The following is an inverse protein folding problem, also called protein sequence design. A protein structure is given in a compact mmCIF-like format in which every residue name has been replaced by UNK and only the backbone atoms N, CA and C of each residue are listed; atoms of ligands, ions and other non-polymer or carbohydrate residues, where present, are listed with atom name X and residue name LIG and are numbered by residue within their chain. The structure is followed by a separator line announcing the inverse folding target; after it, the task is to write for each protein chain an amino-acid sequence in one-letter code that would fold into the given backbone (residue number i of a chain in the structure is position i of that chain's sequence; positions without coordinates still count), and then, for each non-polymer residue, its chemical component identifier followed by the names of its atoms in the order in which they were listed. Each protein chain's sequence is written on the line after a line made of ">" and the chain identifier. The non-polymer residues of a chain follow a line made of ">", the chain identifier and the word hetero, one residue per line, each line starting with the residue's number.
data_IF_729329910955
#
_entry.id   IF_729329910955
#
_cell.length_a   1.000
_cell.length_b   1.000
_cell.length_c   1.000
_cell.angle_alpha   90.00
_cell.angle_beta   90.00
_cell.angle_gamma   90.00
#
_symmetry.space_group_name_H-M   'P 1'
#
loop_
_entity.id
_entity.type
_entity.pdbx_description
1 polymer ?
#
# COMPACT_ATOMS: atom_id res chain seq x y z
N UNK A 1 -1.28 -12.59 -8.03
CA UNK A 1 -1.87 -11.73 -7.95
C UNK A 1 -1.78 -10.40 -8.57
N UNK A 2 -1.37 -9.62 -8.30
CA UNK A 2 -0.23 -8.84 -9.34
C UNK A 2 1.28 -9.32 -10.08
N UNK A 3 1.07 -8.74 -11.23
CA UNK A 3 2.68 -8.46 -11.80
C UNK A 3 2.95 -7.33 -12.56
N UNK A 4 4.53 -7.02 -12.31
CA UNK A 4 4.42 -5.69 -12.46
C UNK A 4 5.85 -5.99 -13.70
N UNK A 5 5.75 -5.08 -14.44
CA UNK A 5 6.83 -5.63 -15.52
C UNK A 5 7.28 -4.52 -16.19
N UNK A 6 8.39 -4.12 -16.25
CA UNK A 6 9.32 -3.19 -16.27
C UNK A 6 8.65 -1.74 -16.25
N UNK A 7 8.38 -1.28 -15.21
CA UNK A 7 7.65 -0.10 -14.92
C UNK A 7 8.22 0.88 -14.98
N UNK A 8 8.06 2.03 -15.88
CA UNK A 8 9.07 3.15 -16.08
C UNK A 8 8.32 4.12 -15.94
N UNK A 9 8.69 5.57 -15.70
CA UNK A 9 7.96 7.03 -15.25
C UNK A 9 9.39 7.99 -15.78
N UNK A 10 9.34 8.27 -16.68
CA UNK A 10 9.42 9.94 -16.85
C UNK A 10 8.85 11.67 -17.01
N UNK A 11 9.38 12.49 -15.59
CA UNK A 11 8.66 13.48 -15.70
C UNK A 11 10.33 14.52 -16.63
N UNK A 12 9.57 14.89 -17.93
CA UNK A 12 10.63 15.72 -18.96
C UNK A 12 11.88 14.76 -18.66
N UNK A 13 13.10 15.24 -18.68
CA UNK A 13 14.77 14.32 -18.42
C UNK A 13 14.82 13.39 -17.54
N UNK A 14 13.77 14.09 -15.83
CA UNK A 14 13.90 13.10 -14.68
C UNK A 14 13.41 11.54 -15.19
N UNK A 15 14.05 10.57 -14.82
CA UNK A 15 13.11 9.33 -14.91
C UNK A 15 13.00 8.95 -13.16
N UNK A 16 12.02 8.90 -12.77
CA UNK A 16 12.14 8.95 -11.57
C UNK A 16 11.38 7.46 -11.52
N UNK A 17 11.32 6.53 -11.94
CA UNK A 17 11.05 4.64 -12.06
C UNK A 17 11.95 4.62 -13.61
N UNK A 18 12.59 3.12 -13.34
CA UNK A 18 13.63 3.13 -14.41
C UNK A 18 14.17 1.68 -14.94
N UNK A 19 12.33 1.38 -14.82
CA UNK A 19 11.93 -0.27 -14.91
C UNK A 19 12.04 -1.61 -14.09
N UNK A 20 11.12 -0.98 -12.80
CA UNK A 20 10.84 -1.29 -11.84
C UNK A 20 9.70 -3.18 -12.24
N UNK A 21 10.29 -4.59 -11.92
CA UNK A 21 8.91 -5.40 -12.25
C UNK A 21 9.88 -6.27 -10.85
N UNK A 22 8.27 -6.85 -10.39
CA UNK A 22 8.17 -7.36 -8.65
C UNK A 22 6.81 -8.17 -9.07
N UNK A 23 6.50 -9.28 -8.19
CA UNK A 23 5.07 -10.05 -8.02
C UNK A 23 4.35 -9.61 -6.88
N UNK A 24 3.33 -9.62 -6.84
CA UNK A 24 2.43 -10.32 -5.55
C UNK A 24 1.45 -11.20 -5.67
N UNK A 25 1.66 -12.24 -4.38
CA UNK A 25 0.73 -13.69 -4.44
C UNK A 25 -0.41 -13.33 -3.72
N UNK A 26 -1.09 -14.06 -3.79
CA UNK A 26 -2.46 -13.95 -2.78
C UNK A 26 -1.71 -14.36 -1.07
N UNK A 27 -2.67 -13.25 -0.53
CA UNK A 27 -1.99 -13.78 1.49
C UNK A 27 -0.45 -13.61 1.54
N UNK A 28 0.49 -12.56 0.42
CA UNK A 28 1.76 -12.12 0.44
C UNK A 28 1.69 -10.53 1.02
N UNK A 29 2.30 -10.32 1.74
CA UNK A 29 2.59 -8.63 2.48
C UNK A 29 4.24 -8.32 1.72
N UNK A 30 4.04 -7.44 0.62
CA UNK A 30 4.92 -7.00 0.34
C UNK A 30 5.34 -5.56 0.31
N UNK A 31 6.27 -5.58 1.52
CA UNK A 31 6.98 -3.96 1.80
C UNK A 31 7.67 -3.87 0.67
N UNK A 32 7.51 -2.20 0.26
CA UNK A 32 7.92 -1.37 -1.00
C UNK A 32 8.55 -0.67 -0.57
N UNK A 33 9.90 -0.53 -0.09
CA UNK A 33 10.88 -0.29 0.76
C UNK A 33 12.13 0.41 0.13
N UNK A 34 12.07 1.86 0.32
CA UNK A 34 12.80 2.87 -0.03
C UNK A 34 12.88 4.21 0.89
N UNK A 35 13.87 4.73 0.49
CA UNK A 35 14.30 6.14 0.96
C UNK A 35 13.52 7.34 0.35
N UNK A 36 12.93 8.65 0.86
CA UNK A 36 11.95 9.80 0.02
C UNK A 36 13.20 9.88 -1.34
N UNK A 37 11.86 10.00 -2.47
CA UNK A 37 12.42 10.17 -3.67
C UNK A 37 12.89 9.20 -4.62
N UNK A 38 12.96 7.97 -3.93
CA UNK A 38 13.12 6.61 -4.35
C UNK A 38 12.07 6.11 -5.67
N UNK A 39 10.96 6.56 -5.43
CA UNK A 39 10.11 6.64 -6.43
C UNK A 39 9.06 5.58 -6.01
N UNK A 40 8.62 5.24 -5.05
CA UNK A 40 7.79 4.77 -4.46
C UNK A 40 6.38 5.13 -4.76
N UNK A 41 5.80 6.02 -4.19
CA UNK A 41 4.55 6.87 -4.50
C UNK A 41 4.50 6.78 -5.87
N UNK A 42 5.57 6.82 -6.46
CA UNK A 42 5.42 6.80 -8.45
C UNK A 42 5.02 5.62 -8.72
N UNK A 43 5.76 4.82 -8.42
CA UNK A 43 5.36 3.21 -8.62
C UNK A 43 3.87 2.60 -8.07
N UNK A 44 3.33 2.90 -6.89
CA UNK A 44 2.06 3.00 -6.57
C UNK A 44 1.28 3.70 -7.53
N UNK A 45 1.26 4.87 -7.82
CA UNK A 45 0.01 5.43 -8.53
C UNK A 45 -0.02 4.42 -9.92
N UNK A 46 1.35 4.68 -10.88
CA UNK A 46 1.12 3.69 -12.02
C UNK A 46 0.41 2.76 -11.93
N UNK A 47 1.11 1.70 -10.85
CA UNK A 47 -0.07 0.05 -10.32
C UNK A 47 -1.32 0.66 -10.38
N UNK A 48 -1.92 1.69 -9.59
CA UNK A 48 -3.09 1.98 -9.32
C UNK A 48 -4.11 2.89 -10.45
N UNK A 49 -3.01 2.76 -11.62
CA UNK A 49 -3.90 4.11 -12.44
C UNK A 49 -4.23 4.80 -12.73
N UNK A 50 -3.66 5.79 -11.46
CA UNK A 50 -3.19 7.69 -11.24
C UNK A 50 -2.66 8.10 -11.84
N UNK A 51 -1.53 7.63 -12.41
CA UNK A 51 -0.54 7.69 -13.32
C UNK A 51 -0.37 6.87 -14.53
N UNK A 52 -0.16 7.40 -15.52
CA UNK A 52 0.10 6.82 -16.85
C UNK A 52 1.57 6.29 -16.92
N UNK A 53 2.06 5.24 -16.83
CA UNK A 53 3.66 4.86 -17.29
C UNK A 53 4.15 5.17 -18.44
N UNK A 54 5.36 5.16 -18.84
CA UNK A 54 6.21 5.69 -19.77
C UNK A 54 6.77 4.84 -20.44
N UNK A 55 6.70 3.62 -19.64
CA UNK A 55 7.21 2.26 -20.20
C UNK A 55 6.33 1.29 -19.48
N UNK A 56 6.78 -0.21 -19.68
CA UNK A 56 6.45 -1.18 -18.93
C UNK A 56 4.76 -1.15 -18.74
N UNK A 57 4.26 -2.43 -17.59
CA UNK A 57 2.95 -2.34 -16.76
C UNK A 57 2.86 -2.95 -15.81
N UNK A 58 1.85 -2.74 -15.82
CA UNK A 58 1.07 -3.99 -14.03
C UNK A 58 -0.12 -4.64 -14.75
N UNK A 59 -0.25 -5.82 -14.10
CA UNK A 59 -0.91 -6.64 -14.57
C UNK A 59 -2.56 -7.10 -12.91
N UNK A 60 -3.21 -6.97 -12.90
CA UNK A 60 -3.63 -6.95 -11.85
C UNK A 60 -4.89 -7.99 -11.81
N UNK A 61 -5.28 -9.11 -11.19
CA UNK A 61 -5.95 -10.41 -11.47
C UNK A 61 -6.15 -11.31 -12.91
N UNK A 62 -5.10 -10.45 -14.14
CA UNK A 62 -5.09 -11.12 -15.18
C UNK A 62 -5.73 -9.71 -15.91
N UNK A 63 -5.80 -8.65 -15.28
CA UNK A 63 -6.33 -7.30 -16.08
C UNK A 63 -5.15 -6.51 -15.99
N UNK A 64 -4.64 -6.17 -17.22
CA UNK A 64 -3.54 -5.15 -17.62
C UNK A 64 -4.12 -3.76 -17.20
N UNK A 65 -3.38 -2.71 -16.26
CA UNK A 65 -4.33 -1.40 -16.08
C UNK A 65 -3.89 -0.15 -16.85
N UNK A 66 -3.99 -0.82 -18.17
CA UNK A 66 -3.74 0.34 -19.08
C UNK A 66 -4.56 -0.03 -19.98
N UNK A 67 -4.76 -1.52 -20.67
CA UNK A 67 -5.66 -2.32 -21.55
C UNK A 67 -7.14 -2.26 -21.00
N UNK A 68 -6.98 -2.45 -19.74
CA UNK A 68 -8.11 -2.98 -19.31
C UNK A 68 -8.61 -2.41 -17.91
N UNK A 69 -8.46 -0.98 -17.53
CA UNK A 69 -8.29 -0.28 -16.24
C UNK A 69 -9.63 -0.74 -15.56
N UNK A 70 -10.76 -0.44 -15.78
CA UNK A 70 -12.44 -0.86 -15.08
C UNK A 70 -11.55 -2.36 -14.22
N UNK A 71 -11.62 -3.45 -14.80
CA UNK A 71 -11.65 -4.83 -14.77
C UNK A 71 -10.04 -4.77 -13.81
N UNK A 72 -9.05 -4.12 -14.15
CA UNK A 72 -7.84 -3.90 -13.46
C UNK A 72 -8.31 -3.62 -11.82
N UNK A 73 -9.13 -2.21 -11.91
CA UNK A 73 -9.60 -1.37 -10.13
C UNK A 73 -10.70 -2.13 -9.68
N UNK A 74 -11.49 -2.69 -10.46
CA UNK A 74 -12.28 -3.63 -9.76
C UNK A 74 -12.16 -4.40 -8.35
N UNK A 75 -10.97 -4.92 -8.45
CA UNK A 75 -10.62 -6.01 -7.66
C UNK A 75 -8.79 -5.51 -6.66
N UNK A 76 -9.10 -3.95 -6.97
CA UNK A 76 -8.23 -3.17 -6.28
C UNK A 76 -8.74 -2.38 -5.54
N UNK A 77 -7.95 -2.25 -4.28
CA UNK A 77 -8.07 -1.01 -3.05
C UNK A 77 -6.87 -0.13 -3.25
N UNK A 78 -6.94 1.03 -2.80
CA UNK A 78 -5.80 2.15 -2.80
C UNK A 78 -6.44 2.42 -1.24
N UNK A 79 -5.29 3.12 -0.64
CA UNK A 79 -4.95 3.67 0.54
C UNK A 79 -3.68 4.54 0.09
N UNK A 80 -3.72 6.16 -0.13
CA UNK A 80 -2.88 7.06 -0.55
C UNK A 80 -2.49 7.62 0.48
N UNK A 81 -1.45 7.71 0.71
CA UNK A 81 -0.32 8.56 2.08
C UNK A 81 -1.39 9.97 2.57
N UNK A 82 -1.92 10.63 1.35
CA UNK A 82 -2.66 11.73 2.22
C UNK A 82 -4.87 11.18 1.71
N UNK A 83 -4.90 10.48 2.42
CA UNK A 83 -6.36 9.96 2.06
C UNK A 83 -7.31 11.04 2.05
N UNK A 84 -7.88 11.49 0.93
CA UNK A 84 -9.00 12.49 0.84
C UNK A 84 -10.08 11.92 1.65
N UNK A 85 -10.91 12.85 2.68
CA UNK A 85 -12.06 12.23 2.84
C UNK A 85 -13.02 13.75 3.10
N UNK A 86 -14.72 13.17 2.47
CA UNK A 86 -15.02 14.28 2.77
C UNK A 86 -15.79 14.35 4.64
N UNK A 87 -14.70 15.75 5.06
CA UNK A 87 -14.37 15.65 6.78
C UNK A 87 -15.58 16.23 7.27
N UNK A 88 -16.77 16.97 6.49
CA UNK A 88 -18.19 17.12 7.00
C UNK A 88 -18.97 15.89 7.27
N UNK A 89 -18.97 14.49 6.59
CA UNK A 89 -19.67 13.75 6.41
C UNK A 89 -19.55 12.70 7.75
N UNK A 90 -20.48 11.86 8.34
CA UNK A 90 -19.86 10.78 9.39
C UNK A 90 -19.25 9.49 8.72
N UNK A 91 -18.78 8.98 9.71
CA UNK A 91 -18.02 7.73 9.26
C UNK A 91 -18.87 6.85 7.87
N UNK A 92 -20.25 6.50 8.99
CA UNK A 92 -20.77 5.79 8.08
C UNK A 92 -21.42 6.40 6.59
N UNK A 93 -22.02 7.52 6.76
CA UNK A 93 -22.23 8.51 5.57
C UNK A 93 -21.31 8.49 4.49
N UNK A 94 -20.28 8.21 5.03
CA UNK A 94 -18.53 8.34 3.78
C UNK A 94 -18.26 7.21 3.22
N UNK A 95 -18.75 6.05 4.74
CA UNK A 95 -18.47 4.67 3.63
C UNK A 95 -19.96 4.18 2.94
N UNK A 96 -20.78 4.38 3.12
CA UNK A 96 -22.20 4.30 2.43
C UNK A 96 -22.12 5.15 0.70
N UNK A 97 -21.38 6.37 0.66
CA UNK A 97 -21.36 6.86 -0.53
C UNK A 97 -20.31 6.00 -1.63
N UNK A 98 -19.14 6.07 -1.04
CA UNK A 98 -18.08 5.51 -1.22
C UNK A 98 -18.74 3.89 -1.80
N UNK A 99 -19.29 2.90 -1.24
CA UNK A 99 -19.89 1.94 -1.44
C UNK A 99 -20.66 1.84 -2.50
N UNK A 100 -21.44 2.75 -2.60
CA UNK A 100 -22.55 3.41 -4.05
C UNK A 100 -21.36 3.48 -5.02
N UNK A 101 -20.30 4.68 -5.22
CA UNK A 101 -19.86 4.61 -6.31
C UNK A 101 -19.47 3.45 -6.26
N UNK A 102 -18.62 2.73 -5.61
CA UNK A 102 -17.69 1.35 -6.19
C UNK A 102 -18.80 0.03 -6.86
N UNK A 103 -20.12 0.72 -6.69
CA UNK A 103 -21.13 -0.39 -6.76
C UNK A 103 -21.31 -1.98 -6.21
N UNK A 104 -20.68 -1.23 -5.20
CA UNK A 104 -21.60 -2.79 -4.00
C UNK A 104 -22.55 -2.81 -4.08
N UNK A 105 -23.03 -4.66 -4.28
CA UNK A 105 -24.56 -5.12 -4.18
C UNK A 105 -25.53 -4.78 -2.97
N UNK A 106 -24.49 -4.65 -1.62
CA UNK A 106 -25.02 -5.10 -0.75
C UNK A 106 -24.27 -3.79 0.09
N UNK A 107 -24.86 -1.99 -0.18
CA UNK A 107 -24.07 -1.52 0.29
C UNK A 107 -24.29 -1.43 1.79
N UNK A 108 -25.06 -1.79 2.76
CA UNK A 108 -25.77 -1.70 3.71
C UNK A 108 -24.51 -2.61 4.81
N UNK A 109 -24.47 -4.26 3.76
CA UNK A 109 -23.43 -5.30 4.51
C UNK A 109 -21.89 -4.64 4.19
N UNK A 110 -21.67 -3.72 2.81
CA UNK A 110 -20.00 -3.35 2.79
C UNK A 110 -20.04 -2.05 3.54
N UNK A 111 -20.68 -1.48 4.47
CA UNK A 111 -20.46 -0.48 5.29
C UNK A 111 -20.28 -1.02 6.50
N UNK A 112 -21.25 -1.94 6.56
CA UNK A 112 -21.20 -2.66 8.12
C UNK A 112 -19.63 -3.73 8.13
N UNK A 113 -19.48 -4.30 7.43
CA UNK A 113 -17.87 -5.27 7.06
C UNK A 113 -17.33 -4.76 7.20
N UNK A 114 -16.91 -3.07 6.36
CA UNK A 114 -15.41 -2.22 6.44
C UNK A 114 -15.41 -1.48 8.25
N UNK A 115 -16.67 -1.43 8.63
CA UNK A 115 -16.42 -0.66 10.15
C UNK A 115 -15.91 -1.60 10.56
N UNK A 116 -16.15 -2.84 10.93
CA UNK A 116 -15.88 -3.69 11.68
C UNK A 116 -14.28 -4.45 11.54
N UNK A 117 -14.10 -4.28 10.32
CA UNK A 117 -12.35 -4.83 9.71
C UNK A 117 -11.14 -3.77 10.18
N UNK A 118 -12.03 -2.11 10.07
CA UNK A 118 -11.44 -1.35 10.19
C UNK A 118 -11.23 -0.67 11.68
N UNK A 119 -12.16 -1.57 12.64
CA UNK A 119 -12.37 -1.38 14.10
C UNK A 119 -13.24 -0.10 14.29
N UNK A 120 -14.36 0.50 13.51
CA UNK A 120 -14.78 1.92 13.54
C UNK A 120 -15.92 1.81 14.33
N UNK A 121 -16.61 0.36 14.64
CA UNK A 121 -18.52 0.82 14.86
C UNK A 121 -18.72 1.59 16.24
N UNK A 122 -17.53 1.44 16.68
CA UNK A 122 -17.87 2.59 17.90
C UNK A 122 -17.96 4.34 17.10
N UNK A 123 -17.49 4.22 16.11
CA UNK A 123 -17.06 5.56 15.44
C UNK A 123 -17.94 5.97 14.60
N UNK A 124 -18.67 5.02 14.26
CA UNK A 124 -19.53 5.04 12.92
C UNK A 124 -20.49 6.58 12.50
N UNK A 125 -20.86 7.17 13.66
CA UNK A 125 -21.76 8.16 13.01
C UNK A 125 -21.24 9.55 13.73
N UNK A 126 -19.77 8.73 14.12
CA UNK A 126 -19.11 10.43 14.39
C UNK A 126 -18.64 11.04 13.00
N UNK A 127 -18.86 12.25 13.25
CA UNK A 127 -17.66 13.40 12.10
C UNK A 127 -16.31 13.06 11.92
N UNK A 128 -15.43 13.01 10.28
CA UNK A 128 -14.68 12.63 10.11
C UNK A 128 -13.60 13.61 10.73
N UNK A 129 -14.09 15.04 10.08
CA UNK A 129 -12.98 16.49 11.13
C UNK A 129 -12.59 15.96 12.56
N UNK A 130 -13.93 15.45 13.31
CA UNK A 130 -13.49 15.13 14.93
C UNK A 130 -12.88 14.00 15.22
N UNK A 131 -12.94 13.52 14.20
CA UNK A 131 -11.68 11.53 14.76
C UNK A 131 -10.00 12.54 15.21
N UNK A 132 -9.77 11.86 15.80
CA UNK A 132 -7.75 11.72 15.67
C UNK A 132 -7.30 11.20 14.80
N UNK A 133 -6.05 11.58 14.43
CA UNK A 133 -5.33 11.02 12.99
C UNK A 133 -5.43 9.49 12.40
N UNK A 134 -5.31 8.61 13.65
CA UNK A 134 -5.52 6.98 13.71
C UNK A 134 -6.64 6.68 13.16
N UNK A 135 -7.82 7.10 13.91
CA UNK A 135 -9.40 7.32 13.32
C UNK A 135 -9.88 7.41 12.37
N UNK A 136 -8.90 8.52 11.15
CA UNK A 136 -8.98 9.11 9.88
C UNK A 136 -8.32 8.32 8.95
N UNK A 137 -6.88 7.85 9.82
CA UNK A 137 -6.74 6.79 8.64
C UNK A 137 -7.10 5.59 8.41
N UNK A 138 -8.07 5.01 9.69
CA UNK A 138 -8.62 3.86 9.59
C UNK A 138 -9.84 3.84 8.71
N UNK A 139 -10.00 5.14 8.79
CA UNK A 139 -11.39 5.26 7.88
C UNK A 139 -11.16 5.49 6.84
N UNK A 140 -9.92 5.87 5.78
CA UNK A 140 -9.56 5.49 4.71
C UNK A 140 -9.10 4.45 4.48
N UNK A 141 -8.66 3.41 5.53
CA UNK A 141 -8.66 1.92 5.28
C UNK A 141 -9.81 1.48 4.99
N UNK A 142 -11.15 1.11 5.96
CA UNK A 142 -12.40 1.03 5.60
C UNK A 142 -12.88 1.16 3.74
N UNK A 143 -12.50 3.07 3.77
CA UNK A 143 -12.99 3.00 2.63
C UNK A 143 -12.04 2.31 1.34
N UNK A 144 -10.93 2.48 1.61
CA UNK A 144 -9.85 1.26 0.54
C UNK A 144 -10.32 -0.57 0.28
N UNK A 145 -10.53 -1.07 1.24
CA UNK A 145 -11.49 -2.22 1.74
C UNK A 145 -13.13 -2.08 1.14
N UNK A 146 -13.54 -0.99 0.73
CA UNK A 146 -15.26 -1.33 1.08
C UNK A 146 -15.85 -2.33 -0.22
N UNK A 147 -15.47 -2.29 -1.02
CA UNK A 147 -15.66 -3.21 -2.21
C UNK A 147 -14.97 -5.10 -2.25
N UNK A 148 -14.70 -5.15 -1.14
CA UNK A 148 -13.74 -6.05 -0.96
C UNK A 148 -12.90 -6.73 -1.99
N UNK A 149 -11.55 -5.84 -1.60
CA UNK A 149 -11.03 -6.10 -3.23
C UNK A 149 -10.12 -7.60 -2.88
N UNK A 150 -9.39 -7.96 -3.40
CA UNK A 150 -7.79 -8.92 -4.18
C UNK A 150 -7.03 -8.15 -3.76
N UNK A 151 -6.73 -7.20 -4.03
CA UNK A 151 -5.18 -6.42 -3.89
C UNK A 151 -5.70 -5.06 -3.12
N UNK A 152 -4.97 -4.47 -2.05
CA UNK A 152 -4.38 -3.68 -1.36
C UNK A 152 -3.19 -3.04 -1.32
N UNK A 153 -3.14 -2.13 -2.02
CA UNK A 153 -2.14 -1.10 -2.42
C UNK A 153 -2.16 0.30 -1.12
N UNK A 154 -0.82 0.61 -0.25
CA UNK A 154 -1.26 1.26 1.00
C UNK A 154 0.05 1.49 0.57
N UNK A 155 -0.10 3.25 0.59
CA UNK A 155 1.52 4.38 1.09
C UNK A 155 1.55 4.73 2.22
N UNK A 156 2.10 4.17 2.84
CA UNK A 156 2.71 4.93 4.51
C UNK A 156 1.64 5.01 4.81
N UNK A 157 0.92 3.27 5.25
CA UNK A 157 0.03 3.77 5.94
C UNK A 157 0.04 3.85 7.41
N UNK A 158 0.91 3.53 8.27
CA UNK A 158 1.34 3.92 9.61
C UNK A 158 2.14 5.12 10.06
N UNK A 159 2.07 5.97 9.00
CA UNK A 159 3.01 7.66 9.21
C UNK A 159 2.50 8.12 9.73
N UNK A 160 3.02 8.97 11.44
CA UNK A 160 2.99 9.97 11.74
C UNK A 160 1.66 9.04 13.27
N UNK A 161 1.47 7.43 12.86
CA UNK A 161 0.56 7.41 14.15
C UNK A 161 0.79 7.04 14.95
N UNK A 162 0.79 6.86 16.31
CA UNK A 162 0.97 6.44 17.72
C UNK A 162 1.01 5.11 17.78
N UNK A 163 2.06 4.79 18.65
CA UNK A 163 2.39 3.05 18.71
C UNK A 163 1.08 2.18 19.07
N UNK A 164 0.14 2.61 19.48
CA UNK A 164 -1.11 1.87 19.79
C UNK A 164 -1.84 1.71 18.28
N UNK A 165 -2.06 3.05 17.61
CA UNK A 165 -2.76 3.04 16.36
C UNK A 165 -1.67 2.42 15.40
N UNK A 166 -0.80 2.30 15.37
CA UNK A 166 0.18 1.29 14.36
C UNK A 166 0.13 0.11 14.78
N UNK A 167 0.07 -0.87 15.82
CA UNK A 167 -0.52 -1.89 16.33
C UNK A 167 -1.71 -2.33 15.71
N UNK A 168 -3.00 -1.50 15.73
CA UNK A 168 -3.83 -1.86 15.06
C UNK A 168 -3.91 -1.94 13.86
N UNK A 169 -3.00 -0.72 12.86
CA UNK A 169 -2.61 -1.30 11.41
C UNK A 169 -2.07 -2.17 11.28
N UNK A 170 -1.57 -2.81 11.53
CA UNK A 170 -0.42 -3.94 11.41
C UNK A 170 -1.23 -5.20 11.62
N UNK A 171 -2.16 -5.17 12.96
CA UNK A 171 -3.21 -6.10 12.99
C UNK A 171 -4.19 -6.19 11.96
N UNK A 172 -4.73 -5.32 11.75
CA UNK A 172 -5.60 -5.21 10.13
C UNK A 172 -4.97 -5.81 8.85
N UNK A 173 -3.77 -5.26 8.20
CA UNK A 173 -3.10 -5.73 7.44
C UNK A 173 -2.76 -7.55 7.67
N UNK A 174 -2.06 -7.75 8.62
CA UNK A 174 -1.97 -9.28 8.88
C UNK A 174 -3.44 -10.03 8.86
N UNK A 175 -4.23 -9.49 9.18
CA UNK A 175 -6.25 -10.35 9.32
C UNK A 175 -6.23 -10.62 7.83
N UNK A 176 -5.85 -9.37 7.15
CA UNK A 176 -6.73 -9.52 5.74
C UNK A 176 -5.46 -10.44 5.13
N UNK A 177 -4.28 -10.43 5.05
CA UNK A 177 -3.52 -11.43 4.33
C UNK A 177 -3.30 -12.71 4.80
N UNK A 178 -3.86 -13.08 5.83
CA UNK A 178 -4.94 -14.41 6.38
C UNK A 178 -6.29 -14.77 5.64
N UNK A 179 -6.63 -12.95 4.83
CA UNK A 179 -7.74 -14.29 4.25
C UNK A 179 -7.35 -13.99 2.75
N UNK A 180 -6.31 -14.13 2.59
CA UNK A 180 -5.62 -14.26 0.95
C UNK A 180 -5.96 -13.20 0.17
N UNK A 181 -5.84 -12.07 0.84
CA UNK A 181 -5.36 -10.72 0.16
C UNK A 181 -4.27 -10.46 -0.06
N UNK A 182 -3.93 -10.02 -1.15
CA UNK A 182 -2.58 -9.65 -1.74
C UNK A 182 -2.45 -8.18 -1.12
N UNK A 183 -0.88 -7.92 -0.85
CA UNK A 183 -1.12 -6.59 0.22
C UNK A 183 0.18 -5.62 -0.31
N UNK A 184 0.47 -4.50 -0.55
CA UNK A 184 1.43 -3.96 -1.22
C UNK A 184 1.33 -2.85 -0.24
N UNK A 185 2.74 -2.31 1.06
CA UNK A 185 2.78 -1.36 1.59
C UNK A 185 4.12 -0.83 1.40
N UNK A 186 3.80 0.10 0.64
CA UNK A 186 5.05 1.28 0.76
C UNK A 186 5.53 2.18 1.93
N UNK A 187 6.72 1.78 2.39
CA UNK A 187 6.97 2.66 3.76
C UNK A 187 8.54 2.68 3.74
N UNK A 188 8.64 4.02 4.52
CA UNK A 188 10.70 4.19 4.88
C UNK A 188 10.45 3.51 6.56
N UNK A 189 9.73 3.07 7.05
CA UNK A 189 9.62 2.32 8.53
C UNK A 189 10.14 0.63 8.12
N UNK A 190 11.58 0.67 8.78
CA UNK A 190 11.94 -0.92 9.19
C UNK A 190 11.20 -1.75 9.94
N UNK A 191 10.77 -0.71 10.91
CA UNK A 191 10.02 -2.17 11.69
C UNK A 191 8.44 -2.30 11.21
N UNK A 192 8.08 -1.51 10.04
CA UNK A 192 6.88 -2.06 9.98
C UNK A 192 6.98 -3.37 8.82
N UNK A 193 8.14 -3.54 7.98
CA UNK A 193 8.59 -4.96 7.30
C UNK A 193 8.95 -5.85 8.44
N UNK A 194 9.68 -5.93 9.50
CA UNK A 194 9.87 -6.98 10.42
C UNK A 194 8.51 -7.22 10.81
N UNK A 195 7.13 -6.21 11.05
CA UNK A 195 6.37 -6.77 11.80
C UNK A 195 5.32 -7.22 11.04
N UNK A 196 5.16 -7.05 9.82
CA UNK A 196 3.66 -7.41 8.77
C UNK A 196 4.92 -8.25 7.23
N UNK A 197 5.72 -7.88 6.80
CA UNK A 197 5.83 -8.32 5.54
C UNK A 197 6.25 -9.31 5.21
N UNK A 198 5.88 -10.10 4.22
CA UNK A 198 6.19 -11.73 4.02
C UNK A 198 7.14 -11.34 2.61
N UNK A 199 7.37 -10.92 1.84
CA UNK A 199 8.30 -10.45 1.12
C UNK A 199 8.72 -8.87 0.77
N UNK A 200 10.13 -8.25 0.67
CA UNK A 200 10.23 -6.99 0.17
C UNK A 200 11.07 -6.79 -1.24
N UNK A 201 10.62 -5.57 -1.27
CA UNK A 201 11.60 -4.48 -2.44
C UNK A 201 11.99 -3.59 -1.97
N UNK A 202 13.07 -3.51 -2.15
CA UNK A 202 13.93 -2.56 -1.85
C UNK A 202 14.22 -1.75 -3.37
N UNK A 203 13.55 -0.49 -3.20
CA UNK A 203 13.96 0.89 -4.56
C UNK A 203 14.92 1.70 -3.98
N UNK A 204 15.77 2.23 -4.56
CA UNK A 204 16.44 3.27 -4.75
C UNK A 204 16.65 3.85 -6.24
N UNK A 205 16.96 5.50 -5.90
CA UNK A 205 16.90 5.68 -7.59
C UNK A 205 16.16 5.46 -8.60
N UNK A 206 15.07 4.97 -8.10
CA UNK A 206 14.50 4.34 -9.20
C UNK A 206 14.45 3.31 -10.14
N UNK A 207 14.94 2.25 -9.15
CA UNK A 207 15.47 0.75 -9.71
C UNK A 207 15.37 0.22 -8.20
N UNK A 208 15.21 -0.89 -8.85
CA UNK A 208 14.85 -2.23 -7.38
C UNK A 208 16.83 -2.28 -7.05
N UNK A 209 16.69 -2.70 -5.64
CA UNK A 209 18.47 -2.88 -5.31
C UNK A 209 18.18 -4.35 -4.56
N UNK A 210 16.89 -4.96 -4.45
CA UNK A 210 16.89 -6.07 -3.68
C UNK A 210 15.54 -6.82 -3.75
N UNK A 211 15.23 -7.86 -3.96
CA UNK A 211 13.94 -8.59 -3.80
C UNK A 211 13.98 -9.76 -2.75
N UNK A 212 13.67 -10.36 -1.94
CA UNK A 212 13.68 -11.23 -0.88
C UNK A 212 12.30 -11.23 0.25
N UNK A 213 13.06 -11.89 0.67
CA UNK A 213 12.39 -12.07 2.10
C UNK A 213 13.09 -11.15 3.54
N UNK A 214 12.31 -10.70 4.40
CA UNK A 214 12.72 -9.91 4.85
C UNK A 214 13.84 -10.45 6.02
N UNK A 215 14.42 -11.54 5.85
CA UNK A 215 15.34 -12.54 6.46
C UNK A 215 16.65 -12.76 5.44
N UNK A 216 16.27 -12.86 4.62
CA UNK A 216 17.10 -12.46 3.05
C UNK A 216 17.54 -11.24 3.11
N UNK A 217 17.23 -10.22 2.86
CA UNK A 217 17.24 -8.68 3.42
C UNK A 217 18.25 -8.26 4.43
N UNK A 218 17.69 -9.00 5.75
CA UNK A 218 18.70 -8.76 7.06
C UNK A 218 20.40 -9.50 6.28
N UNK A 219 20.33 -11.03 6.15
CA UNK A 219 21.70 -11.15 5.68
C UNK A 219 22.63 -10.71 4.60
N UNK A 220 22.36 -9.64 4.30
CA UNK A 220 22.87 -8.19 3.41
C UNK A 220 23.59 -7.40 4.29
N UNK A 221 23.44 -7.62 5.64
CA UNK A 221 24.09 -6.27 6.46
C UNK A 221 25.70 -6.94 6.25
N UNK A 222 26.29 -6.02 6.06
CA UNK A 222 27.83 -6.07 5.60
C UNK A 222 28.37 -6.03 6.93
N UNK A 223 27.84 -5.82 8.29
CA UNK A 223 28.28 -6.49 9.42
C UNK A 223 28.09 -7.29 10.09
N UNK A 224 27.56 -8.58 9.61
CA UNK A 224 27.19 -9.54 9.65
C UNK A 224 26.11 -10.03 11.00
N UNK A 225 25.87 -8.73 11.68
CA UNK A 225 25.19 -8.37 13.20
C UNK A 225 23.84 -9.18 11.93
N UNK A 226 22.80 -9.17 11.70
CA UNK A 226 21.67 -9.18 10.63
C UNK A 226 20.78 -8.06 11.10
N UNK A 227 21.54 -6.97 10.97
CA UNK A 227 20.79 -5.81 11.44
C UNK A 227 20.31 -5.01 9.59
N UNK A 228 18.73 -5.04 10.17
CA UNK A 228 18.05 -4.63 8.77
C UNK A 228 18.19 -3.06 8.19
N UNK A 229 18.55 -2.28 9.38
CA UNK A 229 19.03 -0.51 9.02
C UNK A 229 20.51 -1.06 8.43
N UNK A 230 21.39 -1.60 8.71
CA UNK A 230 22.47 -1.55 8.11
C UNK A 230 22.42 -2.43 6.69
N UNK A 231 21.33 -3.28 6.42
CA UNK A 231 21.29 -3.74 5.12
C UNK A 231 20.40 -3.08 4.70
N UNK A 232 19.71 -2.17 4.64
CA UNK A 232 19.14 -1.13 3.74
C UNK A 232 19.73 -0.39 3.22
N UNK A 233 20.87 0.16 4.65
CA UNK A 233 21.14 1.56 3.97
C UNK A 233 22.43 1.38 3.22
N UNK A 234 23.27 0.17 3.23
CA UNK A 234 23.94 -0.28 2.35
C UNK A 234 23.36 -0.20 0.89
N UNK A 235 22.78 -1.01 0.42
CA UNK A 235 21.71 -0.95 -0.60
C UNK A 235 21.23 0.55 -0.95
N UNK A 236 20.99 1.53 -0.08
CA UNK A 236 20.37 2.64 -0.60
C UNK A 236 20.93 3.82 -0.52
N UNK A 237 22.14 4.03 -0.06
CA UNK A 237 23.37 5.11 0.10
C UNK A 237 24.22 4.60 -1.44
N UNK A 238 24.51 5.99 -2.11
CA UNK A 238 25.82 5.70 -2.73
C UNK A 238 26.77 6.08 -2.00
N UNK A 239 28.02 4.91 -1.89
CA UNK A 239 29.13 5.17 -1.72
C UNK A 239 29.62 6.90 -1.58
N UNK A 240 29.57 7.29 -1.33
CA UNK A 240 30.18 8.82 -1.13
C UNK A 240 31.49 8.63 -1.45
N UNK A 241 32.00 8.69 -3.05
CA UNK A 241 33.14 9.35 -3.51
C UNK A 241 33.64 10.21 -3.00
#
# INVERSE_FOLDING_TARGET
>A
MLKVENLKKSFGDFAAVKGVSFQVEKGEVLGFLGPNGAGKSTTMRMITGFLPPTGGTAVINGHDIQKDPIAAKADLGYLPESAPSYRAMTVADFLRFIAEVRGCRDVKKAVKDALVKAKLEGKANQTIETLSKGYRQRTCFAQAIINDPKLLIMDEPTDGLDPNQKLVVRQMITDMAKEGKAIIISTHILEEVDAVCTKVVVIADGEVKFEGTPAELKAKDPTGANRLDKAFHSLTMKEAL
#
